data_IF_172249209751
#
_entry.id   IF_172249209751
#
_cell.length_a   1.000
_cell.length_b   1.000
_cell.length_c   1.000
_cell.angle_alpha   90.00
_cell.angle_beta   90.00
_cell.angle_gamma   90.00
#
_symmetry.space_group_name_H-M   'P 1'
#
loop_
_entity.id
_entity.type
_entity.pdbx_description
1 polymer ?
#
# COMPACT_ATOMS: atom_id res chain seq x y z
N UNK A 1 -10.97 -3.57 -12.76
CA UNK A 1 -10.74 -2.69 -12.49
C UNK A 1 -10.14 -3.68 -10.83
N UNK A 2 -9.28 -3.10 -9.36
CA UNK A 2 -8.47 -3.65 -8.88
C UNK A 2 -9.85 -2.72 -7.51
N UNK A 3 -10.39 -3.42 -6.88
CA UNK A 3 -11.38 -3.22 -6.19
C UNK A 3 -10.66 -3.04 -4.50
N UNK A 4 -11.43 -2.84 -3.63
CA UNK A 4 -10.72 -2.26 -2.10
C UNK A 4 -12.20 -2.59 -0.98
N UNK A 5 -11.93 -3.59 -0.14
CA UNK A 5 -13.23 -3.63 1.10
C UNK A 5 -11.86 -3.16 2.33
N UNK A 6 -11.63 -2.32 2.84
CA UNK A 6 -10.90 -2.07 3.85
C UNK A 6 -11.58 -1.28 4.63
N UNK A 7 -11.56 -0.98 5.55
CA UNK A 7 -12.12 0.40 6.95
C UNK A 7 -11.70 1.33 6.87
N UNK A 8 -12.71 2.84 6.65
CA UNK A 8 -11.95 4.07 6.74
C UNK A 8 -11.57 4.48 8.07
N UNK A 9 -11.80 3.82 9.39
CA UNK A 9 -11.47 3.91 10.69
C UNK A 9 -9.64 3.49 11.23
N UNK A 10 -9.63 2.18 10.41
CA UNK A 10 -8.42 1.69 10.16
C UNK A 10 -7.31 2.26 9.27
N UNK A 11 -8.18 2.89 8.28
CA UNK A 11 -6.91 3.46 7.53
C UNK A 11 -6.61 5.15 8.21
N UNK A 12 -7.63 6.00 8.83
CA UNK A 12 -7.23 6.66 9.51
C UNK A 12 -6.45 6.76 10.87
N UNK A 13 -6.48 5.46 11.28
CA UNK A 13 -5.31 5.35 12.82
C UNK A 13 -4.36 4.87 12.02
N UNK A 14 -4.11 4.22 10.47
CA UNK A 14 -2.74 3.49 10.42
C UNK A 14 -1.71 4.57 9.54
N UNK A 15 -2.79 5.57 9.17
CA UNK A 15 -2.17 6.62 8.08
C UNK A 15 -2.05 8.47 8.85
N UNK A 16 -1.98 8.26 10.62
CA UNK A 16 -1.87 9.22 11.36
C UNK A 16 0.48 9.51 11.08
N UNK A 17 0.29 10.81 11.04
CA UNK A 17 1.84 11.53 10.87
C UNK A 17 2.20 10.94 9.59
N UNK A 18 1.54 10.25 8.59
CA UNK A 18 1.73 10.29 6.98
C UNK A 18 1.76 11.56 6.09
N UNK A 19 2.15 11.69 5.16
CA UNK A 19 2.17 12.48 4.18
C UNK A 19 0.86 12.16 2.78
N UNK A 20 0.67 12.99 2.26
CA UNK A 20 -0.72 12.45 0.79
C UNK A 20 0.74 12.09 0.38
N UNK A 21 1.87 11.81 -0.05
CA UNK A 21 2.82 11.76 -1.18
C UNK A 21 2.94 9.98 -0.59
N UNK A 22 3.48 10.03 1.23
CA UNK A 22 3.66 8.67 1.73
C UNK A 22 2.03 7.51 1.46
N UNK A 23 0.95 8.29 1.77
CA UNK A 23 -0.30 7.56 1.91
C UNK A 23 -0.29 6.91 0.08
N UNK A 24 -0.31 7.75 -0.80
CA UNK A 24 0.07 7.26 -2.06
C UNK A 24 1.16 6.22 -2.22
N UNK A 25 2.14 6.35 -1.73
CA UNK A 25 3.04 5.31 -2.11
C UNK A 25 2.82 3.81 -1.01
N UNK A 26 1.87 4.35 -0.01
CA UNK A 26 1.45 2.57 0.60
C UNK A 26 0.10 2.51 0.14
N UNK A 27 -0.72 3.18 -0.79
CA UNK A 27 -1.69 2.60 -1.16
C UNK A 27 -1.17 1.76 -2.50
N UNK A 28 -0.02 2.23 -3.44
CA UNK A 28 0.45 1.34 -4.57
C UNK A 28 1.05 -0.21 -4.27
N UNK A 29 2.21 0.12 -2.66
CA UNK A 29 2.32 -1.53 -2.12
C UNK A 29 1.08 -2.04 -1.58
N UNK A 30 0.06 -1.72 -1.38
CA UNK A 30 -1.27 -2.57 -1.08
C UNK A 30 -1.77 -2.95 -2.22
N UNK A 31 -1.70 -2.27 -3.47
CA UNK A 31 -2.13 -3.37 -4.43
C UNK A 31 -0.89 -4.17 -5.00
N UNK A 32 0.01 -4.00 -5.17
CA UNK A 32 1.14 -4.61 -5.15
C UNK A 32 1.48 -6.25 -4.15
N UNK A 33 0.87 -5.95 -2.96
CA UNK A 33 0.46 -7.29 -2.24
C UNK A 33 -0.45 -8.31 -3.13
N UNK A 34 -1.15 -7.51 -3.64
CA UNK A 34 -2.29 -8.51 -4.11
C UNK A 34 -1.58 -8.97 -5.52
N UNK A 35 -0.80 -8.18 -6.04
CA UNK A 35 -0.35 -8.44 -7.49
C UNK A 35 0.71 -9.52 -7.71
N UNK A 36 1.04 -9.53 -6.55
CA UNK A 36 3.14 -10.20 -6.80
C UNK A 36 2.74 -11.44 -6.47
N UNK A 37 1.40 -12.20 -5.87
CA UNK A 37 1.37 -13.66 -6.02
C UNK A 37 1.05 -13.91 -6.98
N UNK A 38 0.69 -13.20 -8.17
CA UNK A 38 -0.08 -13.09 -9.47
C UNK A 38 0.39 -13.63 -10.25
N UNK A 39 1.61 -12.34 -10.51
CA UNK A 39 2.80 -12.57 -11.09
C UNK A 39 3.72 -13.83 -11.34
N UNK A 40 4.37 -14.19 -9.78
CA UNK A 40 4.74 -15.34 -9.45
C UNK A 40 4.14 -16.58 -10.04
N UNK A 41 2.59 -16.91 -10.04
CA UNK A 41 2.23 -17.64 -10.25
C UNK A 41 2.31 -17.88 -12.29
N UNK A 42 1.70 -16.68 -12.46
CA UNK A 42 2.01 -16.41 -14.40
C UNK A 42 3.42 -16.90 -14.83
N UNK A 43 4.29 -16.44 -14.01
CA UNK A 43 5.97 -17.10 -14.09
C UNK A 43 6.24 -18.70 -14.43
N UNK A 44 6.16 -19.11 -13.31
CA UNK A 44 5.97 -20.17 -13.12
C UNK A 44 5.22 -20.96 -14.18
N UNK A 45 4.10 -20.89 -14.21
CA UNK A 45 3.39 -21.45 -15.49
C UNK A 45 3.88 -21.28 -16.92
N UNK A 46 4.97 -20.12 -17.29
CA UNK A 46 5.29 -19.61 -18.38
C UNK A 46 6.53 -20.50 -18.53
N UNK A 47 7.13 -21.43 -17.57
CA UNK A 47 8.26 -22.24 -17.34
C UNK A 47 8.07 -23.30 -17.67
N UNK A 48 6.31 -23.53 -17.53
CA UNK A 48 6.11 -25.05 -17.31
C UNK A 48 5.53 -24.83 -19.47
N UNK A 49 5.89 -26.29 -19.66
CA UNK A 49 5.38 -26.35 -21.49
C UNK A 49 4.29 -26.56 -22.07
N UNK A 50 3.37 -26.03 -20.96
CA UNK A 50 1.61 -26.01 -21.29
C UNK A 50 1.11 -24.79 -21.34
N UNK A 51 1.44 -24.13 -22.81
CA UNK A 51 0.71 -23.35 -22.57
C UNK A 51 -1.06 -22.71 -22.80
N UNK A 52 -1.34 -23.10 -21.62
CA UNK A 52 -2.90 -22.56 -21.34
C UNK A 52 -3.19 -21.37 -21.61
N UNK A 53 -4.13 -20.94 -22.03
CA UNK A 53 -4.73 -19.54 -22.45
C UNK A 53 -4.66 -19.11 -20.71
N UNK A 54 -4.92 -17.66 -20.48
CA UNK A 54 -5.03 -16.86 -19.60
C UNK A 54 -6.62 -16.55 -18.92
N UNK A 55 -7.41 -17.66 -19.47
CA UNK A 55 -8.74 -17.82 -19.61
C UNK A 55 -9.46 -16.73 -18.48
N UNK A 56 -9.07 -16.85 -16.98
CA UNK A 56 -9.43 -15.46 -15.90
C UNK A 56 -8.39 -16.24 -14.90
N UNK A 57 -7.50 -14.93 -15.08
CA UNK A 57 -7.62 -13.86 -13.59
C UNK A 57 -7.78 -13.42 -12.40
N UNK A 58 -8.40 -14.18 -10.99
CA UNK A 58 -9.08 -13.47 -10.17
C UNK A 58 -8.08 -12.46 -9.39
N UNK A 59 -8.20 -11.36 -9.76
CA UNK A 59 -7.46 -10.37 -8.78
C UNK A 59 -8.40 -9.73 -7.78
N UNK A 60 -8.12 -10.37 -6.03
CA UNK A 60 -8.50 -10.54 -5.07
C UNK A 60 -8.69 -8.70 -4.20
N UNK A 61 -9.57 -8.41 -4.01
CA UNK A 61 -10.15 -7.03 -3.22
C UNK A 61 -9.46 -7.04 -2.11
N UNK A 62 -8.47 -6.04 -2.46
CA UNK A 62 -7.38 -5.24 -1.41
C UNK A 62 -8.06 -5.32 -0.09
N UNK A 63 -7.90 -5.96 0.80
CA UNK A 63 -8.46 -6.27 2.02
C UNK A 63 -7.19 -5.14 3.64
N UNK A 64 -8.03 -5.39 4.26
CA UNK A 64 -7.12 -4.49 5.61
C UNK A 64 -5.90 -5.24 5.98
N UNK A 65 -5.34 -6.70 5.82
CA UNK A 65 -4.53 -7.04 5.59
C UNK A 65 -3.00 -6.95 4.92
N UNK A 66 -3.67 -6.50 3.53
CA UNK A 66 -2.79 -6.06 2.55
C UNK A 66 -2.25 -4.23 2.81
N UNK A 67 -2.91 -3.81 3.63
CA UNK A 67 -2.85 -2.23 4.06
C UNK A 67 -1.87 -2.30 5.26
N UNK A 68 -2.14 -3.51 5.86
CA UNK A 68 -1.13 -3.49 6.83
C UNK A 68 0.74 -3.92 6.88
N UNK A 69 0.62 -4.75 5.92
CA UNK A 69 1.36 -4.87 5.46
C UNK A 69 2.54 -4.11 4.31
N UNK A 70 1.87 -3.19 3.91
CA UNK A 70 1.74 -2.20 3.15
C UNK A 70 3.11 -0.70 4.05
N UNK A 71 1.76 -0.74 5.20
CA UNK A 71 2.42 0.17 6.24
C UNK A 71 3.68 -0.30 6.80
N UNK A 72 4.09 -1.54 7.35
CA UNK A 72 5.30 -1.90 7.47
C UNK A 72 6.55 -1.76 6.44
N UNK A 73 6.18 -1.86 5.56
CA UNK A 73 7.10 -1.78 4.29
C UNK A 73 7.07 -0.44 3.66
N UNK A 74 5.91 0.41 4.38
CA UNK A 74 6.34 2.38 3.97
C UNK A 74 6.79 2.63 4.99
N UNK A 75 7.55 3.09 5.73
CA UNK A 75 7.81 4.04 6.70
C UNK A 75 7.74 5.10 6.17
N UNK A 76 6.60 6.12 7.16
CA UNK A 76 6.43 7.71 6.51
C UNK A 76 7.99 8.01 6.74
N UNK A 77 7.48 9.58 5.78
CA UNK A 77 8.92 10.30 5.60
C UNK A 77 8.70 11.31 6.52
N UNK A 78 7.88 11.87 6.69
CA UNK A 78 7.41 13.10 7.50
C UNK A 78 7.54 13.04 9.00
N UNK A 79 8.46 12.19 9.60
CA UNK A 79 8.16 11.60 11.27
C UNK A 79 9.68 12.49 11.82
N UNK A 80 10.56 12.23 10.47
CA UNK A 80 11.97 13.48 10.54
C UNK A 80 11.57 15.28 10.83
N UNK A 81 10.47 15.76 9.94
CA UNK A 81 10.04 17.07 10.01
C UNK A 81 9.05 17.27 10.03
N UNK A 82 8.85 16.67 10.92
CA UNK A 82 7.25 16.67 12.11
C UNK A 82 7.69 17.39 13.36
N UNK A 83 8.92 17.51 14.12
CA UNK A 83 9.61 17.88 15.67
C UNK A 83 10.19 19.68 14.61
N UNK A 84 10.59 19.76 13.74
CA UNK A 84 11.13 20.81 13.03
C UNK A 84 10.20 22.21 13.06
N UNK A 85 9.11 21.23 12.54
CA UNK A 85 7.55 21.97 12.08
C UNK A 85 7.25 22.33 13.30
N UNK A 86 6.92 21.33 14.57
CA UNK A 86 6.06 21.63 15.52
C UNK A 86 6.70 23.14 16.22
N UNK A 87 8.20 23.00 16.29
CA UNK A 87 9.41 24.26 16.75
C UNK A 87 9.27 25.44 16.24
N UNK A 88 8.58 25.18 15.08
CA UNK A 88 8.80 26.85 14.26
C UNK A 88 7.28 27.15 13.90
N UNK A 89 6.00 26.04 14.78
CA UNK A 89 4.78 26.61 14.66
C UNK A 89 4.49 27.16 16.16
N UNK A 90 5.29 26.74 17.33
CA UNK A 90 5.03 27.52 18.64
C UNK A 90 5.80 28.62 18.57
N UNK A 91 6.83 29.14 17.79
CA UNK A 91 7.94 30.52 17.52
C UNK A 91 6.95 31.20 17.19
N UNK A 92 6.34 30.95 15.94
CA UNK A 92 5.82 31.97 14.71
C UNK A 92 4.05 31.55 14.35
N UNK A 93 4.11 30.71 14.42
CA UNK A 93 2.17 30.10 14.25
C UNK A 93 1.74 31.19 15.52
N UNK A 94 0.57 31.46 13.93
CA UNK A 94 -0.43 32.39 14.38
C UNK A 94 -1.49 31.99 15.43
#
# INVERSE_FOLDING_TARGET
MVTSDVSHDMLAQCFEGYSGADIKLTCKEAIMCVLRPIFLTLEDRKHSAKSASIDHINIEAIQDSHVYLAVEKTKPTTSKHLLRYKTWEAEYGS
#
